data_IF_926609354783
#
_entry.id   IF_926609354783
#
_cell.length_a   1.000
_cell.length_b   1.000
_cell.length_c   1.000
_cell.angle_alpha   90.00
_cell.angle_beta   90.00
_cell.angle_gamma   90.00
#
_symmetry.space_group_name_H-M   'P 1'
#
loop_
_entity.id
_entity.type
_entity.pdbx_description
1 polymer ?
#
# COMPACT_ATOMS: atom_id res chain seq x y z
N UNK A 1 12.45 -5.55 -16.92
CA UNK A 1 12.21 -6.39 -16.63
C UNK A 1 11.62 -5.77 -15.06
N UNK A 2 10.82 -6.42 -14.30
CA UNK A 2 10.06 -6.19 -13.61
C UNK A 2 10.61 -6.94 -12.26
N UNK A 3 11.68 -7.70 -12.09
CA UNK A 3 12.04 -8.16 -11.34
C UNK A 3 13.40 -7.27 -10.79
N UNK A 4 13.66 -6.02 -10.43
CA UNK A 4 14.18 -5.46 -10.45
C UNK A 4 16.22 -5.27 -11.01
N UNK A 5 16.09 -6.20 -11.50
CA UNK A 5 17.26 -6.60 -12.86
C UNK A 5 17.62 -4.78 -13.80
N UNK A 6 18.31 -4.12 -13.91
CA UNK A 6 19.20 -3.53 -14.60
C UNK A 6 19.09 -4.05 -16.22
N UNK A 7 18.34 -3.62 -17.21
CA UNK A 7 18.35 -4.36 -18.62
C UNK A 7 19.83 -4.37 -19.04
N UNK A 8 20.21 -5.38 -19.44
CA UNK A 8 21.77 -5.62 -20.02
C UNK A 8 21.67 -5.15 -21.71
N UNK A 9 21.14 -3.89 -21.59
CA UNK A 9 21.34 -2.96 -23.09
C UNK A 9 20.79 -1.90 -22.36
N UNK A 10 21.26 -0.64 -22.89
CA UNK A 10 20.66 0.53 -22.18
C UNK A 10 19.52 1.28 -21.87
N UNK A 11 18.86 2.03 -21.28
CA UNK A 11 18.19 3.14 -21.13
C UNK A 11 16.48 2.83 -22.22
N UNK A 12 15.19 2.69 -21.63
CA UNK A 12 14.33 2.44 -21.72
C UNK A 12 13.65 3.57 -22.58
N UNK A 13 13.87 3.66 -23.74
CA UNK A 13 12.83 5.04 -24.85
C UNK A 13 11.69 4.70 -25.28
N UNK A 14 11.19 4.04 -25.46
CA UNK A 14 9.90 4.09 -26.20
C UNK A 14 8.95 3.75 -25.14
N UNK A 15 7.93 4.73 -25.32
CA UNK A 15 6.12 5.04 -24.81
C UNK A 15 5.52 4.77 -26.25
N UNK A 16 4.03 4.16 -25.67
CA UNK A 16 3.27 4.38 -26.56
C UNK A 16 1.48 4.17 -26.23
N UNK A 17 0.93 5.22 -26.53
CA UNK A 17 -0.51 5.21 -25.67
C UNK A 17 -1.04 4.17 -26.48
N UNK A 18 -1.69 2.74 -25.57
CA UNK A 18 -2.62 1.58 -26.07
C UNK A 18 -4.22 2.04 -25.30
N UNK A 19 -5.36 1.80 -26.59
CA UNK A 19 -6.39 2.25 -25.71
C UNK A 19 -7.04 0.17 -25.88
N UNK A 20 -7.37 0.11 -24.69
CA UNK A 20 -8.39 -1.32 -24.69
C UNK A 20 -9.50 -0.71 -23.97
N UNK A 21 -10.74 -1.66 -23.89
CA UNK A 21 -11.84 -1.78 -23.12
C UNK A 21 -11.72 -2.78 -22.79
N UNK A 22 -12.28 -2.52 -21.20
CA UNK A 22 -12.72 -3.30 -20.15
C UNK A 22 -13.65 -2.69 -19.38
N UNK A 23 -14.52 -3.71 -18.54
CA UNK A 23 -15.94 -3.39 -18.49
C UNK A 23 -17.11 -2.59 -19.38
N UNK A 24 -17.01 -2.48 -20.19
CA UNK A 24 -17.43 -1.47 -21.23
C UNK A 24 -17.03 -0.22 -21.10
N UNK A 25 -15.57 -0.14 -20.82
CA UNK A 25 -15.09 1.52 -20.70
C UNK A 25 -14.06 1.39 -21.68
N UNK A 26 -13.74 1.93 -22.68
CA UNK A 26 -12.84 2.59 -23.40
C UNK A 26 -11.76 3.12 -22.34
N UNK A 27 -10.55 2.53 -22.03
CA UNK A 27 -9.18 2.99 -21.42
C UNK A 27 -8.36 3.29 -22.60
N UNK A 28 -7.46 4.81 -22.07
CA UNK A 28 -6.55 5.02 -23.05
C UNK A 28 -4.90 5.52 -21.97
N UNK A 29 -4.14 4.62 -21.82
CA UNK A 29 -2.84 4.75 -21.54
C UNK A 29 -1.73 4.57 -22.00
N UNK A 30 -1.15 5.56 -21.08
CA UNK A 30 0.59 5.33 -22.00
C UNK A 30 1.39 4.09 -20.94
N UNK A 31 2.00 3.53 -21.62
CA UNK A 31 2.44 2.57 -21.46
C UNK A 31 4.14 2.27 -22.26
N UNK A 32 4.89 1.86 -21.25
CA UNK A 32 6.49 2.02 -21.63
C UNK A 32 6.29 0.39 -22.26
N UNK A 33 7.30 0.46 -23.16
CA UNK A 33 7.59 -0.95 -24.48
C UNK A 33 9.05 -1.45 -23.70
N UNK A 34 8.63 -2.81 -23.22
CA UNK A 34 10.00 -3.50 -22.85
C UNK A 34 9.07 -4.97 -23.11
N UNK A 35 10.45 -5.90 -23.07
CA UNK A 35 9.22 -7.57 -23.53
C UNK A 35 8.87 -7.96 -22.13
N UNK A 36 7.52 -8.38 -22.24
CA UNK A 36 7.38 -8.49 -21.09
C UNK A 36 6.92 -10.41 -20.97
N UNK A 37 7.14 -11.05 -21.62
CA UNK A 37 7.61 -12.30 -22.11
C UNK A 37 6.25 -13.11 -22.87
N UNK A 38 5.45 -13.20 -21.41
CA UNK A 38 3.91 -13.99 -21.99
C UNK A 38 2.51 -13.34 -22.09
N UNK A 39 3.34 -12.25 -21.81
CA UNK A 39 2.35 -10.72 -21.02
C UNK A 39 2.02 -9.70 -22.63
N UNK A 40 0.50 -9.42 -23.01
CA UNK A 40 0.96 -8.32 -23.78
C UNK A 40 0.83 -7.23 -23.14
N UNK A 41 0.39 -6.62 -21.87
CA UNK A 41 0.59 -5.75 -21.34
C UNK A 41 0.51 -5.79 -19.65
N UNK A 42 0.88 -4.79 -19.03
CA UNK A 42 0.73 -4.92 -17.19
C UNK A 42 0.39 -3.51 -17.19
N UNK A 43 -0.73 -3.72 -16.07
CA UNK A 43 -1.13 -2.74 -15.26
C UNK A 43 -0.88 -2.70 -14.29
N UNK A 44 -0.02 -1.24 -14.29
CA UNK A 44 0.76 -0.99 -12.73
C UNK A 44 -0.46 -0.77 -11.71
N UNK A 45 0.44 0.21 -10.63
CA UNK A 45 -0.33 1.07 -9.61
C UNK A 45 -0.83 2.01 -9.85
N UNK A 46 -0.23 3.07 -10.75
CA UNK A 46 -0.79 3.93 -11.43
C UNK A 46 -2.03 4.03 -12.18
N UNK A 47 -2.38 2.83 -12.77
CA UNK A 47 -3.82 2.55 -13.29
C UNK A 47 -4.36 2.16 -12.08
N UNK A 48 -4.39 1.40 -11.59
CA UNK A 48 -4.89 0.34 -10.00
C UNK A 48 -5.61 1.99 -9.61
N UNK A 49 -4.87 2.91 -9.15
CA UNK A 49 -4.94 4.17 -8.35
C UNK A 49 -5.83 4.89 -9.11
N UNK A 50 -5.52 4.94 -10.79
CA UNK A 50 -6.31 6.29 -11.26
C UNK A 50 -8.03 5.71 -11.37
N UNK A 51 -8.32 4.37 -11.52
CA UNK A 51 -9.45 3.63 -11.93
C UNK A 51 -10.26 3.38 -10.81
N UNK A 52 -9.83 2.88 -9.69
CA UNK A 52 -9.90 2.14 -7.94
C UNK A 52 -10.51 0.95 -8.73
N UNK A 53 -10.36 -0.15 -9.73
CA UNK A 53 -11.18 -1.15 -9.68
C UNK A 53 -11.32 -1.93 -8.22
N UNK A 54 -12.82 -3.22 -8.23
CA UNK A 54 -12.87 -3.76 -7.46
C UNK A 54 -12.06 -5.21 -7.83
N UNK A 55 -11.17 -5.96 -6.95
CA UNK A 55 -10.12 -6.33 -7.15
C UNK A 55 -10.48 -8.03 -6.46
N UNK A 56 -11.42 -8.80 -7.31
CA UNK A 56 -11.57 -10.14 -6.53
C UNK A 56 -10.41 -10.62 -6.97
N UNK A 57 -9.49 -10.93 -5.37
CA UNK A 57 -8.15 -11.85 -5.34
C UNK A 57 -8.85 -13.40 -5.17
N UNK A 58 -9.72 -13.78 -5.26
CA UNK A 58 -9.54 -14.94 -5.18
C UNK A 58 -10.61 -15.57 -6.16
N UNK A 59 -11.35 -15.11 -6.88
CA UNK A 59 -11.79 -15.32 -8.50
C UNK A 59 -10.74 -14.94 -9.21
N UNK A 60 -9.82 -14.12 -9.36
CA UNK A 60 -8.83 -13.22 -9.63
C UNK A 60 -9.09 -12.67 -11.41
N UNK A 61 -10.34 -11.61 -10.70
CA UNK A 61 -11.50 -11.00 -11.37
C UNK A 61 -10.89 -9.45 -11.00
N UNK A 62 -10.99 -8.61 -11.93
CA UNK A 62 -11.63 -7.37 -11.72
C UNK A 62 -12.74 -6.66 -12.16
N UNK A 63 -13.43 -5.80 -11.63
CA UNK A 63 -14.73 -5.45 -11.97
C UNK A 63 -14.65 -3.73 -11.60
N UNK A 64 -15.42 -2.95 -12.09
CA UNK A 64 -15.70 -1.64 -11.72
C UNK A 64 -16.84 -1.67 -10.76
N UNK A 65 -16.71 -1.22 -9.86
CA UNK A 65 -18.36 -0.95 -9.03
C UNK A 65 -19.24 -0.08 -9.43
N UNK A 66 -20.50 -0.68 -9.35
CA UNK A 66 -21.53 0.04 -10.36
C UNK A 66 -22.50 1.07 -9.40
N UNK A 67 -22.01 0.89 -7.47
CA UNK A 67 -22.65 1.35 -6.82
C UNK A 67 -21.70 2.54 -6.15
N UNK A 68 -22.51 3.92 -5.76
CA UNK A 68 -22.12 4.57 -5.02
C UNK A 68 -21.18 4.34 -4.05
N UNK A 69 -19.78 4.33 -3.14
CA UNK A 69 -19.02 3.75 -2.04
C UNK A 69 -20.06 4.50 -1.25
N UNK A 70 -20.82 3.48 -0.27
CA UNK A 70 -21.64 3.60 1.02
C UNK A 70 -20.59 4.69 1.89
N UNK A 71 -21.26 5.49 2.65
CA UNK A 71 -20.27 6.71 2.76
C UNK A 71 -20.30 5.74 4.49
N UNK A 72 -18.19 5.35 4.40
CA UNK A 72 -17.99 4.67 5.59
C UNK A 72 -17.74 6.03 6.45
N UNK A 73 -18.73 6.09 7.50
CA UNK A 73 -18.28 6.86 8.83
C UNK A 73 -17.46 6.37 9.15
N UNK A 74 -15.65 6.98 8.96
CA UNK A 74 -14.87 6.61 10.23
C UNK A 74 -15.14 7.05 11.32
N UNK A 75 -14.62 6.04 11.71
CA UNK A 75 -14.42 6.12 13.35
C UNK A 75 -14.22 6.90 13.96
N UNK A 76 -15.15 7.76 14.91
CA UNK A 76 -14.80 8.99 15.84
C UNK A 76 -13.80 8.45 16.45
N UNK A 77 -12.96 9.88 16.59
CA UNK A 77 -11.83 9.53 17.47
C UNK A 77 -12.90 9.28 19.33
N UNK A 78 -12.49 8.23 19.76
CA UNK A 78 -13.22 7.38 21.15
C UNK A 78 -12.55 8.58 22.05
N UNK A 79 -12.98 9.39 22.70
CA UNK A 79 -11.73 9.79 23.82
C UNK A 79 -12.15 8.72 24.86
N UNK A 80 -10.39 8.66 25.31
CA UNK A 80 -9.58 7.46 25.90
C UNK A 80 -11.13 6.75 27.05
N UNK A 81 -11.43 5.76 26.83
CA UNK A 81 -12.45 4.93 27.35
C UNK A 81 -11.93 4.81 28.93
N UNK A 82 -12.61 5.37 30.27
CA UNK A 82 -11.92 5.47 31.58
C UNK A 82 -12.16 3.86 31.71
N UNK A 83 -12.70 2.73 30.84
CA UNK A 83 -12.38 1.59 31.41
C UNK A 83 -11.86 0.90 30.01
N UNK A 84 -10.75 0.66 29.47
CA UNK A 84 -9.83 -0.38 28.47
C UNK A 84 -10.41 -1.46 28.59
N UNK A 85 -11.02 -2.46 29.44
CA UNK A 85 -10.87 -3.51 30.00
C UNK A 85 -12.51 -4.25 29.43
N UNK A 86 -13.46 -3.15 29.19
CA UNK A 86 -15.03 -3.67 28.19
C UNK A 86 -14.66 -3.94 26.56
N UNK A 87 -13.28 -3.60 26.21
CA UNK A 87 -13.07 -3.67 25.00
C UNK A 87 -12.25 -5.06 24.81
N UNK A 88 -11.04 -5.50 25.48
CA UNK A 88 -9.75 -6.23 25.36
C UNK A 88 -10.96 -7.40 26.50
N UNK A 89 -10.46 -8.90 25.11
CA UNK A 89 -11.84 -10.22 26.24
C UNK A 89 -10.99 -10.89 27.22
N UNK A 90 -11.85 -11.32 27.64
CA UNK A 90 -11.72 -11.72 29.15
C UNK A 90 -9.80 -12.75 29.26
N UNK A 91 -9.91 -13.25 28.65
CA UNK A 91 -8.37 -14.00 28.34
C UNK A 91 -7.26 -13.13 28.35
N UNK A 92 -7.69 -11.82 27.60
CA UNK A 92 -6.12 -11.17 28.02
C UNK A 92 -6.41 -9.87 29.27
N UNK A 93 -7.55 -9.79 29.95
CA UNK A 93 -7.60 -8.95 31.37
C UNK A 93 -6.62 -9.41 32.28
N UNK A 94 -5.75 -10.38 32.25
CA UNK A 94 -4.48 -11.16 32.85
C UNK A 94 -3.75 -9.86 32.70
N UNK A 95 -3.21 -9.11 31.32
CA UNK A 95 -2.47 -8.64 30.75
C UNK A 95 -2.61 -7.05 30.41
N UNK A 96 -4.14 -6.46 31.54
CA UNK A 96 -4.78 -5.09 31.63
C UNK A 96 -3.29 -4.33 31.94
N UNK A 97 -2.04 -4.31 32.46
CA UNK A 97 -1.46 -3.48 32.56
C UNK A 97 -0.28 -3.17 31.86
N UNK A 98 -0.38 -4.16 30.26
CA UNK A 98 0.27 -3.71 28.98
C UNK A 98 -0.59 -2.65 28.53
N UNK A 99 -1.91 -2.38 28.44
CA UNK A 99 -2.70 -1.69 27.78
C UNK A 99 -3.18 -0.39 28.63
N UNK A 100 -2.26 0.04 29.49
CA UNK A 100 -2.32 1.18 30.57
C UNK A 100 -1.31 2.30 29.46
N UNK A 101 -1.49 3.44 29.90
CA UNK A 101 -0.98 4.56 28.98
C UNK A 101 0.41 4.84 29.68
N UNK A 102 1.04 4.30 30.63
CA UNK A 102 1.67 4.27 31.24
C UNK A 102 3.26 3.29 30.94
N UNK A 103 2.34 2.31 30.12
CA UNK A 103 3.41 0.86 29.56
C UNK A 103 3.58 1.70 28.19
N UNK A 104 2.80 2.15 27.41
CA UNK A 104 2.88 2.40 26.28
C UNK A 104 3.54 3.44 25.52
N UNK A 105 4.17 4.81 26.22
CA UNK A 105 4.94 5.42 26.49
C UNK A 105 6.22 5.18 26.31
N UNK A 106 6.67 3.95 26.77
CA UNK A 106 8.40 3.00 26.78
C UNK A 106 8.00 2.15 25.38
N UNK A 107 9.25 2.64 24.94
CA UNK A 107 9.78 1.65 23.78
C UNK A 107 10.10 0.54 24.77
N UNK A 108 10.39 -0.50 23.65
CA UNK A 108 10.60 -2.49 24.42
C UNK A 108 12.49 -2.44 24.28
N UNK A 109 12.46 -2.64 24.67
CA UNK A 109 14.12 -3.11 25.18
C UNK A 109 14.64 -3.70 23.56
N UNK A 110 15.87 -2.98 23.20
CA UNK A 110 16.51 -3.00 21.99
C UNK A 110 17.13 -4.58 22.10
N UNK A 111 16.31 -5.39 20.75
CA UNK A 111 16.99 -6.89 20.90
C UNK A 111 18.39 -6.78 19.78
N UNK A 112 18.74 -8.10 20.34
CA UNK A 112 20.44 -8.35 18.93
C UNK A 112 19.72 -8.36 17.41
N UNK A 113 18.56 -8.48 17.28
CA UNK A 113 17.85 -8.15 15.77
C UNK A 113 17.40 -6.77 15.44
N UNK A 114 17.43 -6.07 15.76
CA UNK A 114 16.76 -4.61 15.90
C UNK A 114 18.08 -3.94 14.90
N UNK A 115 17.53 -3.29 14.01
CA UNK A 115 18.53 -2.90 12.78
C UNK A 115 18.60 -1.52 13.07
N UNK A 116 19.73 -1.13 13.51
CA UNK A 116 20.45 0.66 13.66
C UNK A 116 20.07 1.20 12.62
N UNK A 117 19.38 2.12 12.88
CA UNK A 117 19.30 3.20 11.47
C UNK A 117 20.45 4.42 12.37
N UNK A 118 21.39 4.07 11.51
CA UNK A 118 22.80 4.93 11.75
C UNK A 118 22.19 6.41 10.81
N UNK A 119 21.68 7.28 11.76
CA UNK A 119 21.18 8.88 11.17
C UNK A 119 22.49 9.46 10.82
N UNK A 120 23.06 9.15 9.76
CA UNK A 120 24.12 10.29 9.41
C UNK A 120 23.91 11.73 8.89
N UNK A 121 24.65 12.97 9.68
CA UNK A 121 24.05 14.43 9.85
C UNK A 121 24.07 14.77 8.02
N UNK A 122 24.82 14.02 7.33
CA UNK A 122 25.04 14.30 6.17
C UNK A 122 24.24 13.30 5.18
N UNK A 123 23.26 12.68 5.11
CA UNK A 123 22.56 11.78 4.63
C UNK A 123 21.82 12.53 3.71
N UNK A 124 21.70 12.65 2.79
CA UNK A 124 20.79 13.32 1.55
C UNK A 124 18.90 12.75 1.99
N UNK A 125 18.56 13.50 3.49
CA UNK A 125 16.82 13.37 3.49
C UNK A 125 16.20 13.00 1.83
N UNK A 126 15.81 11.63 1.97
CA UNK A 126 15.26 11.25 0.54
C UNK A 126 13.99 12.43 0.61
N UNK A 127 14.27 13.90 -0.38
CA UNK A 127 13.50 14.47 -0.26
C UNK A 127 12.31 13.93 -1.00
N UNK A 128 11.06 14.48 -0.92
CA UNK A 128 9.94 14.17 -1.32
C UNK A 128 10.06 14.57 -3.03
N UNK A 129 9.67 13.28 -3.84
CA UNK A 129 9.41 13.64 -5.12
C UNK A 129 8.71 14.09 -5.38
N UNK A 130 9.08 15.37 -5.78
CA UNK A 130 8.05 16.24 -6.20
C UNK A 130 8.11 16.22 -7.37
N UNK A 131 7.10 16.74 -8.19
CA UNK A 131 6.77 16.11 -9.40
C UNK A 131 6.92 16.50 -10.95
#
# INVERSE_FOLDING_TARGET
MLDGSCPQAGKIWKKTNLTFSFDGKKITETFLICNTGSHAAILGLKWLDAYNPEIDWNMHTLSFSHTPPEQVTIAEEEEANKDPLKRVPPEYHQYAKVFGEEELNKLPPHWHYNIEIELTEDGPLSSPCTA
#
